data_IF_642568765279
#
_entry.id   IF_642568765279
#
_cell.length_a   1.000
_cell.length_b   1.000
_cell.length_c   1.000
_cell.angle_alpha   90.00
_cell.angle_beta   90.00
_cell.angle_gamma   90.00
#
_symmetry.space_group_name_H-M   'P 1'
#
loop_
_entity.id
_entity.type
_entity.pdbx_description
1 polymer ?
#
# COMPACT_ATOMS: atom_id res chain seq x y z
N UNK A 1 -34.29 -0.60 45.01
CA UNK A 1 -33.52 0.42 44.26
C UNK A 1 -32.63 -0.01 43.37
N UNK A 2 -32.06 -0.36 43.63
CA UNK A 2 -30.28 -0.75 43.41
C UNK A 2 -29.95 -1.94 42.22
N UNK A 3 -30.73 -3.84 42.21
CA UNK A 3 -30.85 -4.06 40.81
C UNK A 3 -31.75 -3.32 39.72
N UNK A 4 -32.35 -2.43 39.96
CA UNK A 4 -33.18 -1.84 38.40
C UNK A 4 -32.20 -1.20 38.26
N UNK A 5 -31.17 -0.44 38.80
CA UNK A 5 -30.05 0.84 38.11
C UNK A 5 -28.99 -0.41 37.62
N UNK A 6 -28.57 -1.46 38.25
CA UNK A 6 -27.83 -2.60 37.53
C UNK A 6 -28.31 -2.78 36.47
N UNK A 7 -29.54 -3.45 36.16
CA UNK A 7 -30.20 -3.80 34.68
C UNK A 7 -29.84 -2.72 34.02
N UNK A 8 -30.16 -1.35 34.12
CA UNK A 8 -30.03 -0.58 33.00
C UNK A 8 -29.02 0.13 32.93
N UNK A 9 -27.52 -0.02 33.55
CA UNK A 9 -26.46 -0.31 33.78
C UNK A 9 -25.97 -0.82 32.43
N UNK A 10 -26.49 -2.35 32.46
CA UNK A 10 -26.22 -3.10 31.60
C UNK A 10 -26.64 -3.48 30.14
N UNK A 11 -28.06 -3.06 30.44
CA UNK A 11 -28.08 -2.41 29.21
C UNK A 11 -27.43 -1.46 28.05
N UNK A 12 -27.94 -0.54 28.70
CA UNK A 12 -26.86 0.60 28.26
C UNK A 12 -25.56 0.39 27.98
N UNK A 13 -24.70 -0.59 28.72
CA UNK A 13 -23.56 -0.67 28.56
C UNK A 13 -23.60 -1.80 27.14
N UNK A 14 -24.86 -2.78 27.56
CA UNK A 14 -24.83 -4.04 25.80
C UNK A 14 -25.07 -2.91 24.64
N UNK A 15 -26.35 -1.71 24.68
CA UNK A 15 -26.20 -1.01 23.51
C UNK A 15 -25.20 -0.08 22.87
N UNK A 16 -24.16 0.55 23.78
CA UNK A 16 -23.01 1.01 23.42
C UNK A 16 -21.93 0.04 23.22
N UNK A 17 -22.29 -0.82 23.11
CA UNK A 17 -21.27 -2.45 22.69
C UNK A 17 -21.48 -2.57 21.71
N UNK A 18 -22.77 -2.36 20.96
CA UNK A 18 -23.68 -2.92 19.94
C UNK A 18 -23.36 -1.64 18.46
N UNK A 19 -23.37 -0.58 19.32
CA UNK A 19 -23.07 0.63 18.62
C UNK A 19 -21.46 0.64 18.14
N UNK A 20 -20.66 0.29 19.45
CA UNK A 20 -19.49 1.03 19.03
C UNK A 20 -18.87 -0.31 17.49
N UNK A 21 -19.80 -1.80 18.11
CA UNK A 21 -19.17 -2.51 17.07
C UNK A 21 -19.68 -2.38 16.09
N UNK A 22 -20.66 -1.79 15.61
CA UNK A 22 -21.70 -1.27 14.58
C UNK A 22 -20.97 0.06 13.34
N UNK A 23 -20.55 1.25 14.40
CA UNK A 23 -19.25 1.92 13.80
C UNK A 23 -17.61 1.45 13.24
N UNK A 24 -17.41 0.52 14.18
CA UNK A 24 -15.90 -0.35 13.95
C UNK A 24 -16.32 -0.76 12.18
N UNK A 25 -17.17 -1.30 12.34
CA UNK A 25 -18.32 -2.49 11.00
C UNK A 25 -17.72 -1.20 9.58
N UNK A 26 -18.66 -0.31 10.03
CA UNK A 26 -18.77 0.79 9.04
C UNK A 26 -17.68 1.61 8.60
N UNK A 27 -16.72 1.37 9.67
CA UNK A 27 -15.64 2.26 9.19
C UNK A 27 -14.87 1.41 8.35
N UNK A 28 -14.44 -0.06 8.85
CA UNK A 28 -13.79 -0.72 8.09
C UNK A 28 -14.15 -1.07 7.01
N UNK A 29 -15.37 -0.86 6.40
CA UNK A 29 -16.20 -1.23 5.04
C UNK A 29 -15.82 0.25 4.09
N UNK A 30 -15.75 1.14 4.35
CA UNK A 30 -15.59 2.12 3.59
C UNK A 30 -14.07 2.71 3.54
N UNK A 31 -13.14 2.44 4.49
CA UNK A 31 -11.47 2.25 4.48
C UNK A 31 -10.96 1.54 3.44
N UNK A 32 -11.71 -0.16 3.63
CA UNK A 32 -11.48 -0.71 2.62
C UNK A 32 -10.89 -0.46 1.10
N UNK A 33 -12.56 0.47 0.76
CA UNK A 33 -12.13 0.74 -0.41
C UNK A 33 -11.46 2.44 -0.80
N UNK A 34 -11.21 2.65 0.19
CA UNK A 34 -9.96 3.64 0.11
C UNK A 34 -8.02 2.87 -0.27
N UNK A 35 -8.07 1.88 -0.16
CA UNK A 35 -6.82 1.12 -0.11
C UNK A 35 -6.43 0.81 -1.84
N UNK A 36 -5.27 1.24 -1.77
CA UNK A 36 -4.85 1.03 -3.74
C UNK A 36 -5.06 -0.33 -4.22
N UNK A 37 -5.31 -1.11 -5.30
CA UNK A 37 -5.27 -2.12 -5.53
C UNK A 37 -4.20 -2.59 -6.06
N UNK A 38 -4.04 -4.01 -5.41
CA UNK A 38 -2.32 -4.70 -5.82
C UNK A 38 -1.99 -4.29 -6.87
N UNK A 39 -2.48 -3.96 -8.62
CA UNK A 39 -1.57 -3.71 -9.55
C UNK A 39 -1.35 -2.24 -9.40
N UNK A 40 -2.14 -1.38 -8.88
CA UNK A 40 -1.37 0.33 -8.47
C UNK A 40 -0.20 0.03 -7.52
N UNK A 41 -0.77 -0.76 -6.58
CA UNK A 41 0.76 -0.86 -5.59
C UNK A 41 2.00 -1.52 -6.12
N UNK A 42 1.80 -1.98 -7.59
CA UNK A 42 3.26 -2.24 -8.40
C UNK A 42 3.14 -1.30 -9.20
N UNK A 43 2.93 -0.46 -9.43
CA UNK A 43 2.83 0.98 -10.21
C UNK A 43 4.25 1.50 -9.35
N UNK A 44 5.39 1.68 -9.63
CA UNK A 44 6.48 2.55 -9.27
C UNK A 44 6.18 3.74 -9.85
N UNK A 45 5.78 4.95 -9.05
CA UNK A 45 5.04 5.89 -8.99
C UNK A 45 6.05 6.71 -9.96
N UNK A 46 5.60 7.67 -11.73
CA UNK A 46 6.69 7.97 -12.09
C UNK A 46 7.66 9.29 -11.04
N UNK A 47 8.58 9.07 -10.54
CA UNK A 47 9.70 9.57 -10.09
C UNK A 47 9.85 10.85 -11.18
N UNK A 48 10.15 11.86 -10.68
CA UNK A 48 10.63 12.94 -11.45
C UNK A 48 12.54 12.73 -11.65
N UNK A 49 12.74 13.59 -12.88
CA UNK A 49 14.09 12.78 -13.07
C UNK A 49 14.94 13.93 -12.17
N UNK A 50 16.19 13.33 -11.54
CA UNK A 50 16.94 14.27 -10.88
C UNK A 50 18.24 14.14 -11.77
N UNK A 51 18.56 15.72 -11.93
CA UNK A 51 19.94 16.13 -13.03
C UNK A 51 21.13 16.13 -11.61
N UNK A 52 22.10 15.98 -12.09
CA UNK A 52 23.09 16.86 -11.32
C UNK A 52 24.00 17.12 -12.03
N UNK A 53 23.97 18.58 -11.72
CA UNK A 53 24.79 19.55 -12.65
C UNK A 53 26.48 19.69 -12.32
N UNK A 54 27.25 20.23 -12.50
CA UNK A 54 28.39 20.85 -12.50
C UNK A 54 27.98 22.57 -12.31
N UNK A 55 29.20 22.96 -11.82
CA UNK A 55 29.37 23.90 -11.48
C UNK A 55 29.26 25.24 -12.48
N UNK A 56 29.63 24.79 -13.94
CA UNK A 56 29.41 25.38 -15.06
C UNK A 56 27.65 24.94 -15.98
N UNK A 57 27.22 24.47 -14.79
CA UNK A 57 26.12 23.95 -15.39
C UNK A 57 25.76 22.81 -16.09
N UNK A 58 26.55 22.02 -16.44
CA UNK A 58 27.18 20.84 -17.32
C UNK A 58 26.00 20.04 -16.78
N UNK A 59 25.25 18.91 -17.44
CA UNK A 59 24.99 17.99 -16.63
C UNK A 59 25.86 16.84 -16.31
N UNK A 60 25.90 16.34 -14.95
CA UNK A 60 27.16 15.02 -14.91
C UNK A 60 26.04 13.71 -14.63
N UNK A 61 25.11 13.85 -14.52
CA UNK A 61 24.27 12.56 -14.45
C UNK A 61 22.91 12.40 -14.42
N UNK A 62 22.07 12.02 -14.63
CA UNK A 62 20.97 11.92 -14.49
C UNK A 62 20.41 10.68 -13.87
N UNK A 63 19.57 10.59 -12.90
CA UNK A 63 18.76 9.78 -11.82
C UNK A 63 17.37 9.65 -11.94
N UNK A 64 17.28 8.53 -12.01
CA UNK A 64 15.34 8.08 -12.06
C UNK A 64 14.73 8.89 -13.13
N UNK A 65 13.56 8.49 -13.00
CA UNK A 65 12.63 7.92 -12.47
C UNK A 65 13.00 6.00 -13.38
N UNK A 66 13.23 5.15 -12.05
CA UNK A 66 13.31 4.06 -12.77
C UNK A 66 12.26 3.76 -13.74
N UNK A 67 12.18 3.34 -15.00
CA UNK A 67 11.64 2.91 -16.06
C UNK A 67 11.48 1.58 -15.63
N UNK A 68 10.34 0.91 -15.05
CA UNK A 68 10.34 -0.53 -14.85
C UNK A 68 8.56 -0.92 -14.87
N UNK A 69 8.22 -1.75 -16.09
CA UNK A 69 6.91 -2.75 -16.16
C UNK A 69 7.51 -3.63 -14.86
N UNK A 70 6.06 -4.43 -13.98
CA UNK A 70 6.33 -5.50 -13.45
C UNK A 70 5.89 -6.18 -14.92
N UNK A 71 7.00 -7.20 -15.10
CA UNK A 71 6.83 -8.39 -15.92
C UNK A 71 6.25 -9.53 -15.57
N UNK A 72 5.14 -10.16 -15.61
CA UNK A 72 4.90 -11.90 -15.11
C UNK A 72 6.34 -12.69 -15.44
N UNK A 73 6.72 -13.77 -14.91
CA UNK A 73 7.72 -14.41 -14.84
C UNK A 73 7.69 -15.25 -16.62
N UNK A 74 6.81 -15.65 -17.02
CA UNK A 74 6.64 -16.25 -18.36
C UNK A 74 6.77 -15.21 -19.25
N UNK A 75 7.06 -14.10 -19.67
CA UNK A 75 7.02 -13.20 -20.35
C UNK A 75 8.29 -12.79 -20.62
N UNK A 76 9.34 -13.21 -19.36
CA UNK A 76 10.99 -12.88 -19.61
C UNK A 76 11.36 -13.78 -20.54
N UNK A 77 12.19 -12.81 -21.55
CA UNK A 77 12.97 -14.55 -22.51
C UNK A 77 13.79 -15.11 -21.94
N UNK A 78 14.42 -16.65 -22.33
CA UNK A 78 15.01 -17.69 -21.49
C UNK A 78 16.22 -17.47 -21.30
N UNK A 79 16.54 -16.46 -22.53
CA UNK A 79 17.81 -16.10 -22.63
C UNK A 79 18.28 -15.52 -21.04
N UNK A 80 17.34 -14.34 -20.72
CA UNK A 80 17.61 -13.34 -20.10
C UNK A 80 17.25 -14.37 -18.09
N UNK A 81 16.26 -14.78 -18.42
CA UNK A 81 16.65 -15.91 -17.01
C UNK A 81 17.55 -16.69 -16.54
N UNK A 82 18.25 -17.60 -18.07
CA UNK A 82 19.13 -18.09 -17.68
C UNK A 82 20.77 -16.90 -17.08
N UNK A 83 20.52 -16.21 -18.08
CA UNK A 83 21.87 -15.39 -18.14
C UNK A 83 21.87 -14.77 -16.16
N UNK A 84 20.50 -14.02 -15.56
CA UNK A 84 20.35 -13.60 -14.30
C UNK A 84 21.01 -14.84 -13.40
N UNK A 85 20.06 -16.00 -13.60
CA UNK A 85 20.98 -17.28 -12.36
C UNK A 85 22.31 -17.41 -13.17
N UNK A 86 23.21 -17.14 -14.31
CA UNK A 86 24.35 -17.69 -14.13
C UNK A 86 25.44 -16.71 -13.62
N UNK A 87 24.62 -15.24 -13.35
CA UNK A 87 25.24 -14.22 -12.40
C UNK A 87 25.35 -14.21 -11.04
N UNK A 88 24.27 -14.82 -10.66
CA UNK A 88 23.79 -14.96 -9.23
C UNK A 88 23.98 -15.70 -8.44
N UNK A 89 23.78 -17.26 -9.10
CA UNK A 89 24.37 -18.56 -8.52
C UNK A 89 25.98 -18.74 -8.95
#
# INVERSE_FOLDING_TARGET
MWRRRLVLAFQLLAGLVVLAFAVLAITVYVSEGQLPSYDELKSSPNGQMIRVHAADGTVIVSLGPSYGEWLPYGKIPLAMREAMVSVED
#
